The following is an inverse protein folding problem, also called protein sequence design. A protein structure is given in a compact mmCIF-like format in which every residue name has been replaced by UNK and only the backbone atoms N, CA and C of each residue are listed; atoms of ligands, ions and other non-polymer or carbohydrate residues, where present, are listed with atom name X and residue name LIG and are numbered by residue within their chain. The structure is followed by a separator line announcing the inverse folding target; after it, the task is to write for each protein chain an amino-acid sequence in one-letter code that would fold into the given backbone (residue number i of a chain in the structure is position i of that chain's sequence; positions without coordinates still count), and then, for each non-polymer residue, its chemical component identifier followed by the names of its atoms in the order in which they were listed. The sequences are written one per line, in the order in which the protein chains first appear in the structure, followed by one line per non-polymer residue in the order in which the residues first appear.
data_IF_914767504171
#
_entry.id   IF_914767504171
#
_cell.length_a   1.000
_cell.length_b   1.000
_cell.length_c   1.000
_cell.angle_alpha   90.00
_cell.angle_beta   90.00
_cell.angle_gamma   90.00
#
_symmetry.space_group_name_H-M   'P 1'
#
loop_
_entity.id
_entity.type
_entity.pdbx_description
1 polymer ?
#
# COMPACT_ATOMS: atom_id res chain seq x y z
N UNK A 1 30.64 2.71 -13.59
CA UNK A 1 28.94 2.17 -14.00
C UNK A 1 28.23 3.20 -12.96
N UNK A 2 27.79 4.22 -13.48
CA UNK A 2 27.29 5.23 -12.72
C UNK A 2 25.61 5.04 -12.35
N UNK A 3 25.37 4.79 -10.74
CA UNK A 3 24.06 4.64 -10.28
C UNK A 3 23.43 5.59 -11.06
N UNK A 4 21.77 5.02 -11.08
CA UNK A 4 21.01 6.02 -11.39
C UNK A 4 20.43 6.63 -10.31
N UNK A 5 20.56 8.02 -9.79
CA UNK A 5 20.05 9.04 -9.64
C UNK A 5 18.56 9.12 -9.31
N UNK A 6 18.33 8.47 -8.50
CA UNK A 6 16.69 8.57 -8.60
C UNK A 6 16.13 10.28 -8.52
N UNK A 7 15.05 10.57 -8.96
CA UNK A 7 14.85 11.82 -8.54
C UNK A 7 13.68 12.06 -7.64
N UNK A 8 14.03 13.26 -6.90
CA UNK A 8 13.94 13.82 -5.83
C UNK A 8 11.94 14.51 -6.31
N UNK A 9 11.17 14.19 -5.03
CA UNK A 9 10.25 15.15 -5.15
C UNK A 9 9.80 16.52 -5.37
N UNK A 10 9.17 17.00 -6.21
CA UNK A 10 9.28 18.47 -6.75
C UNK A 10 9.41 19.46 -5.86
N UNK A 11 10.41 20.64 -5.64
CA UNK A 11 11.19 21.58 -5.04
C UNK A 11 9.39 21.83 -4.10
N UNK A 12 9.14 21.40 -3.00
CA UNK A 12 8.67 22.56 -2.01
C UNK A 12 7.38 22.32 -1.00
N UNK A 13 6.76 20.66 -1.74
CA UNK A 13 6.29 19.62 -0.64
C UNK A 13 6.99 19.19 0.71
N UNK A 14 5.87 19.50 1.84
CA UNK A 14 6.71 19.04 3.38
C UNK A 14 6.85 17.81 2.86
N UNK A 15 7.33 16.56 3.49
CA UNK A 15 7.73 15.32 3.08
C UNK A 15 6.55 14.87 3.83
N UNK A 16 5.85 13.24 3.52
CA UNK A 16 4.61 12.65 3.73
C UNK A 16 4.94 12.45 5.18
N UNK A 17 6.24 12.00 5.66
CA UNK A 17 6.26 11.75 7.34
C UNK A 17 5.71 12.95 8.42
N UNK A 18 6.53 13.73 7.90
CA UNK A 18 5.70 15.55 8.28
C UNK A 18 4.22 15.53 8.35
N UNK A 19 3.66 15.46 6.98
CA UNK A 19 2.22 15.63 7.05
C UNK A 19 1.48 14.70 8.12
N UNK A 20 1.51 13.32 8.04
CA UNK A 20 1.18 11.94 8.71
C UNK A 20 0.95 12.90 10.39
N UNK A 21 1.96 13.65 10.69
CA UNK A 21 2.57 13.93 12.16
C UNK A 21 1.37 15.38 12.44
N UNK A 22 0.29 15.85 12.05
CA UNK A 22 -0.57 17.03 11.76
C UNK A 22 -1.15 16.62 12.48
N UNK A 23 -1.84 15.55 12.92
CA UNK A 23 -3.26 14.74 13.25
C UNK A 23 -4.17 14.73 12.28
N UNK A 24 -5.24 13.78 12.65
CA UNK A 24 -6.60 13.77 12.07
C UNK A 24 -7.56 15.28 12.44
N UNK A 25 -7.52 15.46 11.20
CA UNK A 25 -8.69 16.92 11.07
C UNK A 25 -7.27 18.04 10.15
N UNK A 26 -6.69 17.81 9.97
CA UNK A 26 -5.43 18.48 9.52
C UNK A 26 -5.17 18.87 8.07
N UNK A 27 -5.97 20.23 7.59
CA UNK A 27 -5.52 20.36 5.92
C UNK A 27 -3.93 19.91 5.84
N UNK A 28 -3.35 18.98 4.75
CA UNK A 28 -2.03 18.66 4.60
C UNK A 28 -2.15 18.91 2.75
N UNK A 29 -1.06 18.96 2.19
CA UNK A 29 -0.20 18.71 1.06
C UNK A 29 0.99 17.68 1.23
N UNK A 30 0.49 16.66 0.50
CA UNK A 30 1.81 15.65 0.35
C UNK A 30 2.22 15.83 -1.37
N UNK A 31 3.30 15.05 -1.35
CA UNK A 31 3.64 14.74 -2.68
C UNK A 31 4.38 13.61 -2.99
N UNK A 32 4.23 12.58 -3.96
CA UNK A 32 4.89 11.52 -3.84
C UNK A 32 3.94 10.80 -5.24
N UNK A 33 5.13 10.02 -5.81
CA UNK A 33 4.22 8.98 -6.76
C UNK A 33 3.16 7.53 -6.05
N UNK A 34 2.62 7.46 -7.00
CA UNK A 34 1.77 6.42 -6.94
C UNK A 34 2.30 4.86 -6.82
N UNK A 35 1.48 4.15 -6.10
CA UNK A 35 2.38 2.55 -6.00
C UNK A 35 1.24 1.48 -6.09
N UNK A 36 -0.13 1.72 -5.99
CA UNK A 36 -0.83 1.21 -6.04
C UNK A 36 -2.28 1.77 -7.03
N UNK A 37 -2.79 1.03 -7.87
CA UNK A 37 -3.57 0.88 -8.88
C UNK A 37 -4.99 1.78 -8.55
N UNK A 38 -5.23 2.94 -9.28
CA UNK A 38 -6.61 3.41 -8.34
C UNK A 38 -8.19 2.82 -8.14
N UNK A 39 -8.59 2.11 -7.12
CA UNK A 39 -9.47 1.25 -6.50
C UNK A 39 -9.56 -0.43 -6.84
N UNK A 40 -7.73 -0.52 -6.75
CA UNK A 40 -7.36 -2.03 -6.99
C UNK A 40 -7.76 -2.68 -5.30
N UNK A 41 -8.12 -1.51 -4.47
CA UNK A 41 -8.55 -1.94 -2.80
C UNK A 41 -10.13 -1.98 -2.39
N UNK A 42 -11.12 -1.24 -3.62
CA UNK A 42 -12.34 -1.02 -3.49
C UNK A 42 -13.05 -1.65 -2.25
N UNK A 43 -13.26 -3.28 -2.81
CA UNK A 43 -13.92 -3.83 -2.07
C UNK A 43 -14.28 -4.17 -0.98
N UNK A 44 -12.91 -3.98 -0.01
CA UNK A 44 -12.65 -3.33 1.54
C UNK A 44 -12.35 -2.02 2.01
N UNK A 45 -11.73 -1.39 1.12
CA UNK A 45 -12.29 0.23 1.91
C UNK A 45 -13.04 1.03 1.04
N UNK A 46 -13.88 0.49 0.59
CA UNK A 46 -15.44 1.13 -0.13
C UNK A 46 -14.96 2.40 -0.20
N UNK A 47 -13.98 2.90 -0.85
CA UNK A 47 -13.38 4.06 -2.15
C UNK A 47 -12.45 3.46 -3.43
N UNK A 48 -12.23 4.52 -3.72
CA UNK A 48 -11.87 3.93 -5.42
C UNK A 48 -9.93 5.12 -5.78
N UNK A 49 -9.79 4.85 -3.92
CA UNK A 49 -8.28 5.43 -3.77
C UNK A 49 -7.07 4.88 -4.34
N UNK A 50 -6.00 5.16 -4.01
CA UNK A 50 -4.75 4.94 -4.49
C UNK A 50 -3.48 5.46 -2.98
N UNK A 51 -2.67 4.55 -3.03
CA UNK A 51 -1.45 4.90 -2.21
C UNK A 51 -0.40 5.94 -2.88
N UNK A 52 0.58 6.43 -1.83
CA UNK A 52 1.04 7.59 -2.97
C UNK A 52 2.50 7.98 -1.88
N UNK A 53 3.44 7.34 -2.38
CA UNK A 53 4.93 7.33 -1.82
C UNK A 53 5.96 8.11 -1.92
N UNK A 54 6.56 8.83 -0.82
CA UNK A 54 7.90 9.15 -0.97
C UNK A 54 9.24 9.14 -0.41
N UNK A 55 10.51 9.53 0.04
CA UNK A 55 11.11 9.03 0.48
C UNK A 55 11.78 8.52 2.18
N UNK A 56 10.00 9.18 2.66
CA UNK A 56 9.92 9.17 3.90
C UNK A 56 8.77 8.82 4.47
N UNK A 57 7.60 8.79 3.48
CA UNK A 57 6.70 7.51 4.19
C UNK A 57 5.74 7.43 2.82
N UNK A 58 4.51 6.71 3.28
CA UNK A 58 3.73 6.48 2.52
C UNK A 58 2.12 7.06 3.03
N UNK A 59 1.39 7.85 2.10
CA UNK A 59 0.17 7.92 2.62
C UNK A 59 -1.22 7.40 1.82
N UNK A 60 -2.44 6.52 1.81
CA UNK A 60 -3.46 6.72 1.26
C UNK A 60 -4.12 8.13 0.68
N UNK A 61 -4.39 7.90 -0.33
CA UNK A 61 -5.52 9.00 -0.77
C UNK A 61 -6.91 8.15 -1.05
N UNK A 62 -7.79 8.40 -0.05
CA UNK A 62 -9.21 8.10 0.08
C UNK A 62 -9.99 8.67 -0.67
N UNK A 63 -10.39 8.17 -2.26
CA UNK A 63 -11.06 9.36 -3.50
C UNK A 63 -12.39 8.61 -3.56
N UNK A 64 -12.97 9.30 -3.44
CA UNK A 64 -14.62 9.55 -3.76
C UNK A 64 -14.75 8.68 -5.42
N UNK A 65 -13.50 9.79 -6.87
CA UNK A 65 -13.72 9.36 -7.77
C UNK A 65 -12.38 8.72 -8.33
N UNK A 66 -12.91 7.47 -9.32
CA UNK A 66 -12.01 6.73 -9.44
C UNK A 66 -10.17 7.95 -10.54
N UNK A 67 -9.81 7.69 -10.07
CA UNK A 67 -8.89 8.64 -10.96
C UNK A 67 -8.28 7.80 -12.22
N UNK A 68 -7.89 8.32 -13.12
CA UNK A 68 -7.32 7.63 -14.79
C UNK A 68 -5.67 7.40 -14.27
N UNK A 69 -5.30 8.26 -13.51
CA UNK A 69 -3.55 8.49 -13.30
C UNK A 69 -3.17 6.65 -12.55
N UNK A 70 -1.98 6.48 -12.74
CA UNK A 70 -1.43 4.84 -12.25
C UNK A 70 -0.37 5.07 -11.53
N UNK A 71 0.46 3.69 -11.41
CA UNK A 71 1.57 3.62 -10.87
C UNK A 71 2.62 4.08 -11.89
N UNK A 72 3.73 4.72 -11.13
CA UNK A 72 4.80 5.58 -11.46
C UNK A 72 4.25 7.23 -12.06
N UNK A 73 3.19 7.30 -11.34
CA UNK A 73 2.87 8.74 -11.64
C UNK A 73 3.05 9.61 -10.60
N UNK A 74 3.72 11.13 -10.57
CA UNK A 74 3.97 12.13 -9.31
C UNK A 74 2.68 12.43 -9.40
N UNK A 75 2.63 12.73 -8.31
CA UNK A 75 1.17 13.70 -7.71
C UNK A 75 1.77 14.65 -6.52
N UNK A 76 0.43 15.65 -6.52
CA UNK A 76 0.54 16.58 -5.11
C UNK A 76 -1.07 16.13 -5.00
N UNK A 77 -1.57 16.54 -3.84
CA UNK A 77 -2.56 15.69 -3.00
C UNK A 77 -3.10 16.80 -1.75
N UNK A 78 -3.65 17.78 -2.12
CA UNK A 78 -4.21 18.29 -0.75
C UNK A 78 -5.28 18.05 -0.48
N UNK A 79 -5.57 17.97 1.09
CA UNK A 79 -6.93 17.12 1.46
C UNK A 79 -6.85 17.46 3.13
N UNK A 80 -7.99 16.54 3.67
CA UNK A 80 -8.02 16.48 5.12
C UNK A 80 -7.51 15.20 5.69
N UNK A 81 -6.87 14.64 6.99
CA UNK A 81 -6.33 13.68 7.04
C UNK A 81 -7.37 13.28 8.11
N UNK A 82 -7.95 11.57 7.73
CA UNK A 82 -8.59 11.34 8.59
C UNK A 82 -8.17 10.01 9.07
N UNK A 83 -8.94 9.15 10.04
CA UNK A 83 -8.82 7.90 10.14
C UNK A 83 -9.70 7.17 9.40
N UNK A 84 -9.30 6.32 8.62
CA UNK A 84 -10.31 4.90 8.32
C UNK A 84 -10.02 3.95 8.22
N UNK A 85 -10.73 3.32 9.92
CA UNK A 85 -10.75 1.88 10.03
C UNK A 85 -9.23 2.16 10.63
N UNK A 86 -8.79 2.58 11.46
CA UNK A 86 -7.47 2.91 12.10
C UNK A 86 -6.24 3.00 10.31
N UNK A 87 -6.88 3.06 9.50
CA UNK A 87 -5.93 3.82 8.34
C UNK A 87 -5.74 4.69 8.52
N UNK A 88 -4.32 5.78 8.75
CA UNK A 88 -4.21 7.09 8.05
C UNK A 88 -4.32 7.30 6.73
N UNK A 89 -5.56 7.96 6.23
CA UNK A 89 -5.67 8.73 5.11
C UNK A 89 -5.72 9.92 4.67
N UNK A 90 -6.00 10.39 3.86
CA UNK A 90 -6.03 12.02 2.95
C UNK A 90 -7.25 11.65 2.52
N UNK A 91 -8.61 12.26 2.55
CA UNK A 91 -9.32 12.25 1.64
C UNK A 91 -9.41 13.81 1.04
N UNK A 92 -9.23 13.96 0.10
CA UNK A 92 -8.70 14.78 -1.19
C UNK A 92 -9.51 15.64 -1.88
N UNK A 93 -9.45 17.29 -1.46
CA UNK A 93 -10.12 18.38 -1.96
C UNK A 93 -9.11 18.52 -3.48
N UNK A 94 -8.27 18.02 -3.70
CA UNK A 94 -7.50 18.78 -4.85
C UNK A 94 -6.51 17.08 -5.32
N UNK A 95 -6.37 16.76 -6.54
CA UNK A 95 -5.18 16.21 -6.72
C UNK A 95 -4.97 16.52 -8.39
N UNK A 96 -3.37 16.57 -8.10
CA UNK A 96 -2.78 17.64 -9.67
C UNK A 96 -1.65 16.98 -9.44
N UNK A 97 -1.83 15.89 -10.99
CA UNK A 97 -0.39 15.46 -11.24
C UNK A 97 0.65 16.34 -11.69
N UNK A 98 1.54 15.61 -10.96
CA UNK A 98 2.95 16.08 -11.78
C UNK A 98 3.43 16.21 -12.93
N UNK A 99 3.17 14.24 -13.28
CA UNK A 99 3.93 13.66 -14.46
C UNK A 99 4.36 12.66 -14.18
N UNK A 100 4.82 11.78 -14.96
CA UNK A 100 5.76 10.68 -14.96
C UNK A 100 6.75 10.54 -14.12
N UNK A 101 7.22 9.24 -13.06
CA UNK A 101 8.06 9.49 -11.91
C UNK A 101 8.58 7.86 -11.86
N UNK A 102 10.16 7.82 -11.80
CA UNK A 102 10.30 6.49 -11.55
C UNK A 102 9.39 5.85 -11.15
N UNK A 103 8.78 4.23 -10.89
CA UNK A 103 8.60 3.32 -9.74
C UNK A 103 9.32 3.26 -8.38
N UNK A 104 8.14 3.36 -7.60
CA UNK A 104 9.16 3.27 -6.55
C UNK A 104 9.32 1.60 -5.89
N UNK A 105 10.69 1.26 -5.79
CA UNK A 105 10.92 -0.24 -5.53
C UNK A 105 10.76 -0.51 -4.08
N UNK A 106 9.74 -1.39 -3.81
CA UNK A 106 9.33 -2.06 -2.66
C UNK A 106 10.29 -2.33 -1.31
N UNK A 107 10.33 -1.53 -0.74
CA UNK A 107 11.02 -1.82 0.43
C UNK A 107 10.81 -3.67 1.20
N UNK A 108 12.17 -4.15 1.29
CA UNK A 108 12.41 -5.20 1.89
C UNK A 108 12.04 -5.18 3.01
N UNK A 109 11.16 -6.08 3.70
CA UNK A 109 10.74 -5.84 5.26
C UNK A 109 10.77 -7.68 5.80
N UNK A 110 11.27 -7.73 7.25
CA UNK A 110 10.35 -9.16 7.65
C UNK A 110 8.83 -8.74 8.49
N UNK A 111 8.56 -10.16 8.47
CA UNK A 111 6.84 -10.06 8.66
C UNK A 111 6.48 -8.96 10.39
N UNK A 112 7.66 -8.97 10.84
CA UNK A 112 7.50 -8.31 12.27
C UNK A 112 7.51 -7.14 12.04
N UNK A 113 8.04 -6.28 10.91
CA UNK A 113 8.02 -4.82 10.42
C UNK A 113 7.01 -4.34 10.26
N UNK A 114 6.08 -5.55 9.55
CA UNK A 114 4.56 -4.58 9.12
C UNK A 114 4.00 -4.18 10.25
N UNK A 115 3.67 -2.91 10.44
CA UNK A 115 3.23 -2.36 11.48
C UNK A 115 2.76 -0.38 10.78
N UNK A 116 2.78 -0.02 12.00
CA UNK A 116 2.33 1.76 11.71
C UNK A 116 3.72 2.21 10.92
N UNK A 117 4.88 2.06 11.13
CA UNK A 117 5.92 2.37 10.72
C UNK A 117 6.30 2.33 9.00
N UNK A 118 5.29 1.40 8.52
CA UNK A 118 5.31 0.87 6.89
C UNK A 118 3.71 1.43 6.42
N UNK A 119 2.90 1.85 7.17
CA UNK A 119 1.60 1.92 7.27
C UNK A 119 1.41 2.78 5.70
N UNK A 120 1.24 2.11 4.84
CA UNK A 120 0.58 3.04 3.18
C UNK A 120 1.88 3.09 2.43
N UNK A 121 3.15 2.18 2.61
CA UNK A 121 4.11 2.15 2.10
C UNK A 121 4.24 0.95 1.24
N UNK A 122 4.83 0.79 -0.18
CA UNK A 122 4.96 -0.13 -0.77
C UNK A 122 6.27 -1.11 -0.32
N UNK A 123 5.75 -2.35 0.31
CA UNK A 123 7.12 -3.29 1.20
C UNK A 123 7.02 -4.96 0.39
N UNK A 124 8.07 -5.19 0.23
CA UNK A 124 8.10 -6.92 -0.02
C UNK A 124 8.68 -7.68 1.22
N UNK A 125 7.83 -8.74 0.92
CA UNK A 125 8.20 -9.85 2.44
C UNK A 125 8.04 -11.37 1.66
N UNK A 126 8.74 -12.25 2.09
CA UNK A 126 9.13 -13.31 2.06
C UNK A 126 8.25 -14.36 3.52
N UNK A 127 7.72 -15.01 3.71
CA UNK A 127 6.80 -15.93 4.26
C UNK A 127 6.21 -17.11 4.08
N UNK A 128 6.76 -18.11 5.18
CA UNK A 128 5.79 -19.35 5.13
C UNK A 128 4.66 -19.12 5.34
N UNK A 129 3.59 -19.77 4.38
CA UNK A 129 2.03 -20.12 4.78
C UNK A 129 1.66 -20.03 6.26
N UNK A 130 1.16 -19.85 7.11
CA UNK A 130 0.60 -20.64 7.93
C UNK A 130 -0.73 -20.76 8.39
N UNK A 131 -1.78 -20.06 7.39
CA UNK A 131 -3.15 -20.24 7.81
C UNK A 131 -3.43 -20.88 6.42
N UNK A 132 -4.53 -21.34 6.44
CA UNK A 132 -5.14 -21.55 5.20
C UNK A 132 -5.79 -20.55 4.43
N UNK A 133 -5.89 -20.09 3.25
CA UNK A 133 -6.71 -19.22 2.69
C UNK A 133 -8.36 -19.11 3.06
N UNK A 134 -8.49 -18.14 3.28
CA UNK A 134 -10.00 -17.64 4.07
C UNK A 134 -10.60 -16.76 2.74
N UNK A 135 -11.82 -17.50 2.78
CA UNK A 135 -12.81 -16.53 2.25
C UNK A 135 -13.39 -15.50 2.82
N UNK A 136 -13.49 -14.77 2.65
CA UNK A 136 -13.78 -13.31 2.71
C UNK A 136 -14.71 -12.28 2.02
N UNK A 137 -15.44 -12.98 1.28
CA UNK A 137 -16.36 -12.54 0.48
C UNK A 137 -17.74 -11.86 0.95
N UNK A 138 -18.40 -10.71 0.58
CA UNK A 138 -17.49 -10.02 -1.08
C UNK A 138 -16.26 -9.04 -1.23
N UNK A 139 -15.40 -9.30 0.24
CA UNK A 139 -14.64 -8.37 0.32
C UNK A 139 -13.24 -8.84 -0.53
N UNK A 140 -13.06 -9.82 -0.29
CA UNK A 140 -11.77 -10.58 -0.49
C UNK A 140 -11.51 -12.21 0.06
N UNK A 141 -9.67 -12.31 0.10
CA UNK A 141 -9.26 -13.90 0.77
C UNK A 141 -8.58 -13.00 1.53
N UNK A 142 -7.61 -13.91 2.44
CA UNK A 142 -6.70 -13.63 3.36
C UNK A 142 -6.04 -15.08 3.78
N UNK A 143 -4.80 -14.73 4.05
CA UNK A 143 -4.02 -15.69 5.05
C UNK A 143 -3.07 -15.39 5.56
N UNK A 144 -2.28 -16.17 6.22
CA UNK A 144 -1.19 -15.99 7.22
C UNK A 144 0.15 -16.60 6.60
N UNK A 145 1.11 -15.42 6.56
CA UNK A 145 2.07 -16.03 6.68
C UNK A 145 3.42 -15.40 7.45
N UNK A 146 4.61 -16.27 7.46
CA UNK A 146 5.48 -16.02 9.09
C UNK A 146 7.04 -16.28 8.17
N UNK A 147 7.89 -15.63 9.19
CA UNK A 147 9.37 -16.02 9.46
C UNK A 147 9.85 -15.92 10.28
N UNK A 148 11.01 -15.74 10.71
CA UNK A 148 11.40 -16.08 11.71
C UNK A 148 11.50 -15.08 12.86
N UNK A 149 10.88 -13.78 12.53
CA UNK A 149 10.80 -12.74 13.18
C UNK A 149 9.11 -12.65 14.05
N UNK A 150 8.26 -12.85 13.05
CA UNK A 150 7.10 -12.78 13.35
C UNK A 150 5.88 -13.49 12.23
N UNK A 151 4.39 -12.86 12.69
CA UNK A 151 3.80 -13.26 11.22
C UNK A 151 3.05 -12.16 11.02
N UNK A 152 2.40 -12.03 9.35
CA UNK A 152 1.69 -11.07 9.34
C UNK A 152 0.61 -11.40 8.36
N UNK A 153 -1.07 -10.72 8.15
CA UNK A 153 -2.03 -10.85 7.40
C UNK A 153 -1.32 -10.85 6.18
N UNK A 154 -1.86 -11.34 4.91
CA UNK A 154 -2.03 -10.99 3.01
C UNK A 154 -3.63 -11.23 3.01
N UNK A 155 -3.67 -9.86 2.35
CA UNK A 155 -4.93 -9.59 2.37
C UNK A 155 -4.97 -9.19 0.58
N UNK A 156 -6.21 -10.01 -0.02
CA UNK A 156 -6.23 -10.05 -1.48
C UNK A 156 -7.74 -9.56 -1.83
N UNK A 157 -7.94 -8.74 -2.00
CA UNK A 157 -9.05 -7.66 -2.72
C UNK A 157 -9.54 -8.15 -3.92
N UNK A 158 -10.61 -8.69 -3.99
CA UNK A 158 -11.51 -8.75 -5.63
C UNK A 158 -11.16 -8.03 -6.56
N UNK A 159 -10.74 -7.01 -7.03
CA UNK A 159 -10.44 -5.92 -8.00
C UNK A 159 -8.78 -6.22 -8.23
N UNK A 160 -8.14 -7.26 -7.11
CA UNK A 160 -6.65 -7.36 -8.09
C UNK A 160 -6.61 -8.34 -8.85
N UNK A 161 -7.59 -9.22 -8.98
CA UNK A 161 -7.41 -10.50 -10.21
C UNK A 161 -6.01 -11.29 -9.15
N UNK A 162 -6.11 -11.34 -7.87
CA UNK A 162 -4.97 -12.11 -7.75
C UNK A 162 -5.42 -13.75 -7.33
N UNK A 163 -4.95 -14.85 -8.37
CA UNK A 163 -5.32 -16.36 -7.79
C UNK A 163 -4.59 -16.92 -6.76
N UNK A 164 -5.19 -16.98 -5.93
CA UNK A 164 -5.00 -17.62 -4.71
C UNK A 164 -4.86 -19.75 -4.54
N UNK A 165 -5.22 -19.97 -5.68
CA UNK A 165 -5.42 -21.33 -5.80
C UNK A 165 -4.17 -21.97 -5.87
N UNK A 166 -3.00 -21.65 -5.76
CA UNK A 166 -1.87 -22.54 -5.31
C UNK A 166 -1.17 -22.15 -3.99
N UNK A 167 -1.90 -21.24 -3.54
CA UNK A 167 -1.78 -21.14 -1.72
C UNK A 167 -2.09 -22.04 -1.44
N UNK A 168 -1.11 -22.44 -0.43
CA UNK A 168 -1.20 -23.49 0.51
C UNK A 168 -0.17 -23.45 1.88
N UNK A 169 -1.11 -24.21 3.20
CA UNK A 169 0.11 -23.93 4.38
C UNK A 169 1.09 -24.95 4.00
N UNK A 170 2.50 -24.17 4.51
CA UNK A 170 3.32 -24.56 4.35
C UNK A 170 4.37 -24.47 3.02
N UNK A 171 3.38 -23.69 1.60
CA UNK A 171 4.00 -23.01 1.15
C UNK A 171 5.05 -21.59 1.28
N UNK A 172 5.80 -21.56 0.27
CA UNK A 172 7.43 -20.15 0.89
C UNK A 172 6.21 -19.18 -0.44
N UNK A 173 6.07 -18.19 -0.13
CA UNK A 173 5.43 -17.08 -0.74
C UNK A 173 6.40 -15.98 -0.61
N UNK A 174 6.33 -14.76 -1.39
CA UNK A 174 6.51 -13.80 -1.62
C UNK A 174 5.79 -12.87 -1.71
N UNK A 175 5.43 -12.07 -1.16
CA UNK A 175 3.87 -11.13 -1.48
C UNK A 175 4.72 -9.60 -1.66
N UNK A 176 4.55 -8.87 -2.30
CA UNK A 176 4.54 -6.74 -2.53
C UNK A 176 3.32 -6.43 -2.28
N UNK A 177 3.39 -5.54 -1.74
CA UNK A 177 1.75 -4.96 -1.18
C UNK A 177 1.98 -3.14 -0.94
N UNK A 178 1.11 -3.01 -0.57
CA UNK A 178 0.84 -1.65 0.26
C UNK A 178 0.50 -2.48 1.99
N UNK A 179 1.20 -2.11 2.62
CA UNK A 179 1.33 -2.20 4.09
C UNK A 179 0.37 -1.66 4.94
N UNK A 180 -1.11 -2.25 5.12
CA UNK A 180 -2.42 -1.03 5.26
C UNK A 180 -2.33 -1.76 7.10
N UNK A 181 -3.41 -1.07 7.51
CA UNK A 181 -4.05 -1.33 8.60
C UNK A 181 -5.53 -1.59 8.56
N UNK A 182 -6.25 -2.24 8.77
CA UNK A 182 -7.73 -2.48 9.17
C UNK A 182 -8.03 -2.93 10.69
N UNK A 183 -8.74 -1.61 11.60
CA UNK A 183 -8.99 -1.63 13.28
C UNK A 183 -7.62 -1.78 13.77
N UNK A 184 -7.12 -3.18 14.35
CA UNK A 184 -6.19 -2.89 15.36
C UNK A 184 -5.14 -3.48 14.62
N UNK A 185 -5.51 -4.55 13.04
CA UNK A 185 -4.33 -5.10 12.88
C UNK A 185 -4.06 -4.38 11.82
N UNK A 186 -2.56 -5.22 11.12
CA UNK A 186 -1.78 -4.50 10.19
C UNK A 186 -1.35 -5.82 8.75
N UNK A 187 -1.77 -5.41 7.64
CA UNK A 187 -1.37 -6.44 6.67
C UNK A 187 -0.99 -5.92 4.98
N UNK A 188 -1.07 -6.94 4.38
CA UNK A 188 -0.24 -6.71 2.90
C UNK A 188 -1.12 -6.30 2.08
N UNK A 189 -1.72 -5.63 1.76
CA UNK A 189 -2.94 -5.17 0.76
C UNK A 189 -2.15 -6.09 -0.50
N UNK A 190 -1.50 -6.91 -1.68
CA UNK A 190 -1.39 -7.20 -2.51
C UNK A 190 -1.97 -6.36 -3.74
N UNK A 191 -1.52 -5.75 -5.12
CA UNK A 191 -2.14 -4.98 -5.29
C UNK A 191 -2.00 -5.82 -6.93
N UNK A 192 -1.47 -6.57 -7.65
CA UNK A 192 -1.99 -6.93 -9.11
C UNK A 192 -1.13 -8.17 -8.49
N UNK A 193 -1.85 -9.29 -9.88
CA UNK A 193 -1.22 -10.77 -10.24
C UNK A 193 0.23 -10.95 -9.53
N UNK A 194 1.53 -10.18 -9.81
CA UNK A 194 3.03 -10.21 -10.19
C UNK A 194 3.33 -9.98 -8.48
N UNK A 195 1.99 -9.42 -7.61
CA UNK A 195 2.39 -9.65 -6.48
C UNK A 195 2.24 -10.46 -5.22
N UNK A 196 1.84 -11.67 -6.06
CA UNK A 196 2.30 -12.53 -5.09
C UNK A 196 2.64 -13.85 -5.72
N UNK A 197 3.64 -14.37 -5.31
CA UNK A 197 4.91 -15.31 -6.14
C UNK A 197 4.83 -16.83 -5.20
N UNK A 198 4.22 -17.62 -5.24
CA UNK A 198 4.33 -19.15 -4.56
C UNK A 198 5.80 -19.65 -5.63
N UNK A 199 6.84 -19.61 -4.24
CA UNK A 199 8.08 -20.20 -4.40
C UNK A 199 7.78 -21.76 -4.05
N UNK A 200 8.51 -22.79 -5.38
CA UNK A 200 8.84 -24.06 -5.49
C UNK A 200 9.71 -24.65 -4.65
#
# INVERSE_FOLDING_TARGET
MLAPTATAAPPGAPPIAQARAQGVGATVTVSGTITTPPGAFESSFFDVGFAVEDRTAGIYISAAERSTLGIGTAVTVTGTLADQSGLLVVKPTAITPIGPADPVAPRHVVTRVIGESTESSLVTTVGRVTSPVLDDLPFGRKFTIADQSGETTVYINTQTGIDTSAVRVGSVVQVTGMSSQYEDHYEIDARFPADLVVQT
#
